data_IF_824431418625
#
_entry.id   IF_824431418625
#
_cell.length_a   1.000
_cell.length_b   1.000
_cell.length_c   1.000
_cell.angle_alpha   90.00
_cell.angle_beta   90.00
_cell.angle_gamma   90.00
#
_symmetry.space_group_name_H-M   'P 1'
#
loop_
_entity.id
_entity.type
_entity.pdbx_description
1 polymer ?
#
# COMPACT_ATOMS: atom_id res chain seq x y z
N UNK A 1 -7.99 15.51 20.71
CA UNK A 1 -7.62 15.34 19.11
C UNK A 1 -8.22 15.16 18.45
N UNK A 2 -8.77 15.62 17.14
CA UNK A 2 -8.80 15.14 15.53
C UNK A 2 -8.69 13.88 15.17
N UNK A 3 -9.13 12.63 15.61
CA UNK A 3 -8.82 11.27 15.09
C UNK A 3 -8.98 11.45 13.92
N UNK A 4 -9.79 11.97 13.39
CA UNK A 4 -10.32 11.98 11.53
C UNK A 4 -9.68 12.51 11.26
N UNK A 5 -9.06 13.82 11.11
CA UNK A 5 -8.14 14.35 10.70
C UNK A 5 -6.70 13.41 10.15
N UNK A 6 -6.40 12.76 11.77
CA UNK A 6 -5.03 12.25 11.45
C UNK A 6 -5.36 11.13 10.42
N UNK A 7 -6.31 10.33 10.48
CA UNK A 7 -6.38 8.95 9.74
C UNK A 7 -6.57 9.88 7.72
N UNK A 8 -7.63 10.65 7.50
CA UNK A 8 -7.39 11.49 6.50
C UNK A 8 -6.10 11.67 5.98
N UNK A 9 -5.20 13.05 6.86
CA UNK A 9 -3.64 12.79 6.31
C UNK A 9 -2.97 11.83 5.97
N UNK A 10 -3.45 11.07 7.15
CA UNK A 10 -2.62 9.67 6.45
C UNK A 10 -2.41 8.57 5.15
N UNK A 11 -4.44 8.78 4.76
CA UNK A 11 -4.80 7.86 3.83
C UNK A 11 -3.87 9.14 2.52
N UNK A 12 -4.12 10.14 2.31
CA UNK A 12 -3.46 11.06 1.69
C UNK A 12 -2.45 10.56 1.26
N UNK A 13 -1.63 10.93 1.97
CA UNK A 13 -0.48 10.92 1.61
C UNK A 13 0.40 9.40 1.06
N UNK A 14 -0.22 8.16 1.65
CA UNK A 14 -0.06 7.03 1.61
C UNK A 14 -0.47 7.02 -0.39
N UNK A 15 -1.47 7.30 -0.43
CA UNK A 15 -2.18 7.70 -1.70
C UNK A 15 -1.10 8.62 -2.54
N UNK A 16 -0.50 9.58 -2.68
CA UNK A 16 0.24 10.49 -2.81
C UNK A 16 1.41 9.88 -2.97
N UNK A 17 2.04 9.27 -2.24
CA UNK A 17 3.39 7.73 -2.37
C UNK A 17 3.26 6.85 -2.91
N UNK A 18 2.10 6.13 -3.70
CA UNK A 18 1.78 5.17 -3.92
C UNK A 18 1.76 5.77 -6.24
N UNK A 19 1.51 7.11 -5.95
CA UNK A 19 1.48 8.02 -7.45
C UNK A 19 3.03 8.44 -7.71
N UNK A 20 3.25 8.83 -6.86
CA UNK A 20 5.44 9.30 -6.62
C UNK A 20 6.07 8.33 -7.27
N UNK A 21 5.98 7.05 -6.23
CA UNK A 21 6.57 6.00 -7.18
C UNK A 21 6.17 5.47 -8.34
N UNK A 22 4.79 5.32 -8.73
CA UNK A 22 4.63 5.86 -10.26
C UNK A 22 4.94 6.13 -11.32
N UNK A 23 4.99 7.72 -10.89
CA UNK A 23 5.52 8.49 -11.42
C UNK A 23 7.02 8.43 -11.62
N UNK A 24 7.63 8.09 -10.82
CA UNK A 24 9.66 8.08 -10.38
C UNK A 24 9.81 7.07 -10.14
N UNK A 25 9.32 6.22 -10.23
CA UNK A 25 10.15 4.83 -9.66
C UNK A 25 10.75 4.38 -8.48
N UNK A 26 10.62 5.54 -7.64
CA UNK A 26 11.48 5.60 -6.59
C UNK A 26 10.21 6.52 -5.23
N UNK A 27 10.26 6.27 -4.12
CA UNK A 27 9.74 7.14 -3.03
C UNK A 27 10.25 7.84 -2.20
N UNK A 28 11.73 7.99 -2.23
CA UNK A 28 12.79 8.70 -1.31
C UNK A 28 12.13 9.58 -1.13
N UNK A 29 11.92 10.69 -1.70
CA UNK A 29 11.46 12.12 -1.37
C UNK A 29 10.35 12.30 -0.73
N UNK A 30 9.16 11.18 -0.44
CA UNK A 30 7.78 11.23 0.23
C UNK A 30 8.57 10.20 1.75
N UNK A 31 9.06 9.72 1.75
CA UNK A 31 10.21 8.77 2.89
C UNK A 31 10.38 10.00 3.58
N UNK A 32 11.42 10.53 3.57
CA UNK A 32 11.82 11.59 3.78
C UNK A 32 11.45 13.00 4.42
N UNK A 33 10.36 13.31 4.19
CA UNK A 33 9.47 14.28 3.81
C UNK A 33 8.02 14.04 4.74
N UNK A 34 8.27 12.76 5.39
CA UNK A 34 7.18 12.15 6.01
C UNK A 34 7.28 13.00 7.25
N UNK A 35 8.02 13.50 8.36
CA UNK A 35 8.33 14.42 9.63
C UNK A 35 7.99 16.08 9.31
N UNK A 36 8.28 16.15 7.89
CA UNK A 36 7.73 17.74 7.89
C UNK A 36 6.34 17.84 7.22
N UNK A 37 5.67 16.81 6.83
CA UNK A 37 4.45 16.61 6.46
C UNK A 37 3.61 16.35 7.93
N UNK A 38 3.94 15.58 8.64
CA UNK A 38 3.06 15.95 9.99
C UNK A 38 3.19 16.80 10.93
N UNK A 39 4.13 17.83 10.05
CA UNK A 39 3.78 19.09 10.66
C UNK A 39 3.15 20.21 10.40
N UNK A 40 3.46 19.82 8.73
CA UNK A 40 2.34 20.95 7.75
C UNK A 40 1.92 20.07 6.66
N UNK A 41 0.89 19.28 7.44
CA UNK A 41 0.25 18.50 6.19
C UNK A 41 -0.46 18.87 5.07
N UNK A 42 -1.16 19.93 4.93
CA UNK A 42 -1.85 20.77 3.93
C UNK A 42 -0.88 21.60 2.96
N UNK A 43 0.08 22.32 3.68
CA UNK A 43 1.49 22.95 3.31
C UNK A 43 2.83 22.07 2.39
N UNK A 44 2.52 20.50 2.79
CA UNK A 44 3.95 19.68 2.32
C UNK A 44 3.28 19.14 1.21
N UNK A 45 1.50 18.56 1.85
CA UNK A 45 0.83 17.62 0.52
C UNK A 45 0.75 18.85 -0.80
N UNK A 46 0.24 19.90 -0.98
CA UNK A 46 -0.13 20.73 -1.63
C UNK A 46 1.15 21.21 -2.34
N UNK A 47 2.50 21.34 -1.83
CA UNK A 47 4.30 21.09 -2.91
C UNK A 47 3.26 19.27 -3.60
N UNK A 48 3.65 18.99 -3.50
CA UNK A 48 3.52 17.11 -4.19
C UNK A 48 2.71 17.46 -4.73
N UNK A 49 1.44 17.99 -4.59
CA UNK A 49 0.46 17.80 -5.45
C UNK A 49 0.55 18.38 -6.90
N UNK A 50 1.08 19.67 -6.60
CA UNK A 50 1.77 20.44 -7.80
C UNK A 50 3.05 19.66 -8.44
N UNK A 51 3.63 18.85 -8.23
CA UNK A 51 5.19 18.93 -8.28
C UNK A 51 4.45 17.17 -9.05
N UNK A 52 3.46 16.25 -8.50
CA UNK A 52 2.71 15.16 -9.29
C UNK A 52 2.37 15.41 -10.48
N UNK A 53 1.72 16.23 -10.89
CA UNK A 53 1.26 16.46 -11.63
C UNK A 53 1.58 16.39 -13.30
N UNK A 54 2.55 17.54 -13.54
CA UNK A 54 3.28 16.97 -14.89
C UNK A 54 3.43 15.64 -15.12
N UNK A 55 4.49 15.40 -14.15
CA UNK A 55 4.81 13.47 -14.08
C UNK A 55 3.52 12.39 -14.66
N UNK A 56 2.42 12.91 -14.16
CA UNK A 56 1.24 11.97 -13.85
C UNK A 56 0.34 12.07 -15.13
N UNK A 57 0.67 13.70 -15.99
CA UNK A 57 0.06 13.57 -17.41
C UNK A 57 0.84 13.12 -18.55
N UNK A 58 2.29 13.80 -18.22
CA UNK A 58 3.03 12.74 -19.36
C UNK A 58 2.89 11.10 -19.06
N UNK A 59 3.00 10.50 -18.09
CA UNK A 59 2.78 9.37 -18.02
C UNK A 59 1.43 8.61 -18.51
N UNK A 60 0.51 9.12 -18.28
CA UNK A 60 -1.03 8.73 -17.88
C UNK A 60 -1.32 8.31 -16.73
N UNK A 61 -1.13 8.93 -15.47
CA UNK A 61 -1.39 8.27 -14.11
C UNK A 61 -2.29 9.17 -13.52
N UNK A 62 -3.13 8.27 -13.31
CA UNK A 62 -4.25 8.85 -12.68
C UNK A 62 -3.86 9.02 -11.31
N UNK A 63 -4.58 10.99 -11.48
CA UNK A 63 -4.94 11.68 -9.70
C UNK A 63 -6.29 11.43 -9.37
N UNK A 64 -6.97 10.49 -9.63
CA UNK A 64 -8.60 10.73 -9.17
C UNK A 64 -8.18 9.91 -7.94
N UNK A 65 -7.72 8.62 -6.90
CA UNK A 65 -7.67 8.32 -6.14
C UNK A 65 -7.36 9.12 -4.94
N UNK A 66 -6.16 10.35 -5.39
CA UNK A 66 -5.89 11.56 -4.53
C UNK A 66 -7.66 12.31 -4.45
N UNK A 67 -8.10 12.56 -5.53
CA UNK A 67 -9.36 13.75 -5.71
C UNK A 67 -10.49 12.79 -4.71
N UNK A 68 -10.58 11.55 -4.83
CA UNK A 68 -11.58 11.00 -3.96
C UNK A 68 -10.63 10.89 -2.31
N UNK A 69 -9.91 10.54 -1.92
CA UNK A 69 -9.31 10.65 -0.69
C UNK A 69 -9.41 12.26 0.14
N UNK A 70 -9.13 13.41 -0.47
CA UNK A 70 -9.39 14.70 -0.45
C UNK A 70 -10.74 15.44 -0.47
N UNK A 71 -11.65 14.90 -0.93
CA UNK A 71 -13.41 14.41 -1.01
C UNK A 71 -13.88 14.41 0.25
N UNK A 72 -13.07 13.39 0.92
CA UNK A 72 -13.52 12.95 2.29
C UNK A 72 -13.55 13.94 3.17
N UNK A 73 -12.31 14.85 3.12
CA UNK A 73 -12.27 15.47 3.93
C UNK A 73 -12.66 16.67 4.40
N UNK A 74 -12.87 17.21 5.95
CA UNK A 74 -13.19 18.64 6.15
C UNK A 74 -12.68 19.87 5.85
N UNK A 75 -13.01 21.17 6.03
CA UNK A 75 -12.36 22.16 5.68
C UNK A 75 -11.53 22.25 6.77
N UNK A 76 -11.76 22.12 8.26
CA UNK A 76 -11.16 21.89 8.95
C UNK A 76 -9.81 21.08 9.20
N UNK A 77 -9.56 20.10 8.44
CA UNK A 77 -8.59 19.48 7.98
C UNK A 77 -7.56 20.05 7.69
N UNK A 78 -7.53 20.92 6.45
CA UNK A 78 -6.32 22.05 5.97
C UNK A 78 -6.13 22.83 7.40
N UNK A 79 -6.26 23.15 8.22
CA UNK A 79 -5.57 23.87 9.03
C UNK A 79 -4.78 23.53 9.43
N UNK A 80 -3.22 24.92 9.35
CA UNK A 80 -1.85 24.61 9.88
C UNK A 80 -1.81 24.00 10.97
N UNK A 81 -1.89 22.72 11.51
CA UNK A 81 -1.34 22.32 12.78
C UNK A 81 -0.96 21.07 12.70
N UNK A 82 0.05 20.66 13.67
CA UNK A 82 0.48 19.07 13.55
C UNK A 82 -0.26 18.04 13.77
N UNK A 83 0.16 16.60 12.77
CA UNK A 83 -1.17 15.57 13.25
C UNK A 83 -0.53 15.22 14.61
N UNK A 84 -1.58 14.18 14.68
CA UNK A 84 -0.93 13.15 15.89
C UNK A 84 -0.62 11.61 15.27
N UNK A 85 -0.57 10.45 16.62
CA UNK A 85 0.23 9.21 15.69
C UNK A 85 -0.67 8.32 14.94
N UNK A 86 -1.95 9.05 14.35
CA UNK A 86 -3.11 8.20 14.20
C UNK A 86 -2.52 8.16 12.55
N UNK A 87 -2.24 9.53 11.48
CA UNK A 87 -1.87 9.46 10.37
C UNK A 87 -0.97 8.58 10.04
N UNK A 88 0.40 7.79 10.84
CA UNK A 88 1.17 7.04 10.79
C UNK A 88 0.35 5.43 10.44
N UNK A 89 -0.83 5.25 11.45
CA UNK A 89 -1.26 3.66 10.98
C UNK A 89 -2.33 4.17 9.86
N UNK A 90 -3.08 5.37 9.14
CA UNK A 90 -3.67 5.29 8.43
C UNK A 90 -3.04 5.46 7.06
N UNK A 91 -1.55 5.37 7.11
CA UNK A 91 -0.63 5.78 5.98
C UNK A 91 0.01 4.09 5.39
N UNK A 92 0.07 3.70 6.91
CA UNK A 92 0.26 1.77 7.11
C UNK A 92 -0.65 0.95 6.25
N UNK A 93 -2.06 1.21 6.88
CA UNK A 93 -3.00 0.95 6.63
C UNK A 93 -3.31 1.05 4.99
N UNK A 94 -3.42 2.12 4.12
CA UNK A 94 -3.34 2.35 3.01
C UNK A 94 -2.28 1.38 2.13
N UNK A 95 -0.76 1.86 3.04
CA UNK A 95 -0.02 0.85 2.07
C UNK A 95 0.25 -0.03 1.71
N UNK A 96 -0.36 -0.91 3.28
CA UNK A 96 -0.92 -2.60 3.25
C UNK A 96 -1.85 -3.24 2.31
N UNK A 97 -2.47 -2.40 1.84
CA UNK A 97 -3.94 -2.81 1.06
C UNK A 97 -3.04 -3.32 -0.76
N UNK A 98 -2.49 -2.47 -0.88
CA UNK A 98 -1.37 -2.57 -2.45
C UNK A 98 -0.43 -3.42 -2.28
N UNK A 99 0.27 -3.56 -1.09
CA UNK A 99 1.27 -4.96 -0.66
C UNK A 99 0.52 -6.16 -0.51
N UNK A 100 -0.35 -6.17 -0.21
CA UNK A 100 -1.02 -7.38 0.14
C UNK A 100 -1.78 -8.50 -0.82
N UNK A 101 -2.70 -7.44 -1.81
CA UNK A 101 -3.25 -7.48 -3.42
C UNK A 101 -1.48 -8.09 -4.25
N UNK A 102 -0.84 -7.43 -4.35
CA UNK A 102 0.52 -7.65 -4.79
C UNK A 102 0.94 -9.09 -4.31
N UNK A 103 1.15 -10.01 -3.14
CA UNK A 103 1.22 -10.95 -2.56
C UNK A 103 0.31 -12.04 -2.88
N UNK A 104 -1.28 -11.50 -2.89
CA UNK A 104 -2.02 -12.35 -3.05
C UNK A 104 -2.12 -12.96 -4.61
N UNK A 105 -2.33 -11.80 -5.04
CA UNK A 105 -1.90 -12.08 -6.52
C UNK A 105 -0.37 -12.82 -7.18
N UNK A 106 1.03 -12.30 -6.55
CA UNK A 106 1.94 -13.25 -7.22
C UNK A 106 1.72 -14.78 -6.57
N UNK A 107 0.84 -14.74 -5.60
CA UNK A 107 1.05 -16.13 -5.05
C UNK A 107 -0.06 -17.47 -6.32
N UNK A 108 -1.42 -16.47 -6.44
CA UNK A 108 -2.07 -17.19 -7.15
C UNK A 108 -1.53 -17.32 -8.56
N UNK A 109 -0.76 -16.41 -8.60
CA UNK A 109 -0.15 -16.77 -10.49
C UNK A 109 0.89 -17.50 -10.51
N UNK A 110 1.79 -17.60 -9.71
CA UNK A 110 2.77 -18.92 -9.54
C UNK A 110 2.03 -20.15 -9.10
N UNK A 111 1.56 -20.14 -8.16
CA UNK A 111 0.74 -21.78 -8.28
C UNK A 111 -0.24 -21.85 -9.59
N UNK A 112 -0.43 -21.52 -10.18
CA UNK A 112 -1.04 -22.06 -11.79
C UNK A 112 -0.34 -22.12 -12.87
N UNK A 113 1.25 -21.04 -12.82
CA UNK A 113 1.91 -21.64 -13.42
C UNK A 113 2.84 -23.09 -12.97
N UNK A 114 2.40 -23.27 -11.88
CA UNK A 114 3.33 -24.56 -11.28
C UNK A 114 2.12 -25.59 -11.58
N UNK A 115 1.22 -25.58 -12.25
CA UNK A 115 -0.19 -25.85 -12.21
C UNK A 115 -0.72 -27.06 -11.12
N UNK A 116 -0.52 -26.40 -9.55
CA UNK A 116 -0.75 -26.99 -8.30
C UNK A 116 -2.04 -26.46 -7.54
N UNK A 117 -3.35 -27.32 -7.39
CA UNK A 117 -4.38 -27.20 -6.78
C UNK A 117 -3.92 -26.40 -5.55
N UNK A 118 -4.88 -25.73 -5.02
CA UNK A 118 -4.85 -25.44 -3.35
C UNK A 118 -4.18 -26.22 -2.47
N UNK A 119 -4.93 -27.53 -2.97
CA UNK A 119 -4.40 -28.49 -1.66
C UNK A 119 -3.40 -28.87 -1.95
N UNK A 120 -2.89 -29.13 -3.11
CA UNK A 120 -1.54 -29.54 -3.26
C UNK A 120 -0.43 -28.28 -2.80
N UNK A 121 -0.34 -27.00 -3.00
CA UNK A 121 0.27 -26.36 -2.18
C UNK A 121 0.50 -26.03 -0.64
N UNK A 122 -1.26 -26.36 -0.44
CA UNK A 122 -0.94 -26.36 0.87
C UNK A 122 -0.15 -27.78 1.68
N UNK A 123 0.02 -28.89 1.28
CA UNK A 123 0.68 -29.65 1.46
C UNK A 123 2.08 -29.55 1.38
N UNK A 124 2.77 -28.61 0.56
CA UNK A 124 3.81 -28.23 0.45
C UNK A 124 4.34 -26.95 1.24
N UNK A 125 3.27 -26.78 1.70
CA UNK A 125 3.83 -25.28 2.79
C UNK A 125 2.92 -25.70 4.23
N UNK A 126 2.68 -27.03 4.29
CA UNK A 126 2.29 -27.29 5.87
C UNK A 126 0.92 -26.51 6.11
N UNK A 127 0.31 -25.85 5.25
CA UNK A 127 -0.92 -25.59 5.78
C UNK A 127 -1.94 -26.00 5.70
N UNK A 128 -3.23 -25.37 5.78
CA UNK A 128 -4.80 -26.26 5.04
C UNK A 128 -4.72 -25.33 3.83
N UNK A 129 -5.76 -26.36 3.10
CA UNK A 129 -5.95 -25.69 1.69
C UNK A 129 -7.24 -24.27 1.80
N UNK A 130 -7.43 -24.13 3.07
CA UNK A 130 -8.34 -23.06 3.69
C UNK A 130 -7.42 -22.08 3.43
N UNK A 131 -6.08 -21.84 4.26
CA UNK A 131 -5.70 -20.92 4.20
C UNK A 131 -4.84 -20.62 2.98
N UNK A 132 -4.71 -21.25 2.42
CA UNK A 132 -3.95 -21.08 0.60
C UNK A 132 -5.32 -20.07 -0.07
N UNK A 133 -6.60 -20.81 0.10
CA UNK A 133 -7.74 -20.12 0.06
C UNK A 133 -8.03 -18.17 0.31
N UNK A 134 -7.84 -18.34 1.14
CA UNK A 134 -7.91 -16.89 2.26
C UNK A 134 -6.85 -16.06 1.45
N UNK A 135 -5.61 -16.84 1.69
CA UNK A 135 -4.49 -15.80 1.25
C UNK A 135 -4.55 -15.41 -0.26
N UNK A 136 -4.74 -16.12 -1.01
CA UNK A 136 -5.21 -15.89 -2.95
C UNK A 136 -6.55 -15.16 -2.85
N UNK A 137 -7.37 -14.95 -2.05
CA UNK A 137 -8.60 -13.85 -1.86
C UNK A 137 -8.39 -12.85 -1.15
N UNK A 138 -7.23 -12.87 -0.49
CA UNK A 138 -6.79 -11.44 0.21
C UNK A 138 -7.55 -10.88 1.09
N UNK A 139 -8.04 -12.06 1.99
CA UNK A 139 -9.37 -12.43 3.04
C UNK A 139 -7.98 -12.35 4.60
N UNK A 140 -6.92 -12.71 4.53
CA UNK A 140 -5.70 -12.84 5.30
C UNK A 140 -4.49 -12.95 4.30
N UNK A 141 -3.85 -12.34 5.11
CA UNK A 141 -1.98 -11.96 4.71
C UNK A 141 -1.50 -12.58 5.34
N UNK A 142 -0.60 -14.16 4.59
CA UNK A 142 0.33 -14.70 5.21
C UNK A 142 1.20 -13.98 6.12
N UNK A 143 1.77 -14.87 7.27
CA UNK A 143 3.06 -14.58 8.26
C UNK A 143 3.92 -14.94 7.18
N UNK A 144 5.13 -13.54 8.20
CA UNK A 144 6.41 -13.50 7.14
C UNK A 144 7.55 -15.41 6.98
N UNK A 145 6.60 -16.10 8.30
CA UNK A 145 6.98 -17.66 8.30
C UNK A 145 6.53 -18.06 7.05
N UNK A 146 5.55 -18.07 6.70
CA UNK A 146 4.53 -18.94 5.69
C UNK A 146 4.79 -18.24 4.42
N UNK A 147 5.27 -16.79 4.15
CA UNK A 147 5.60 -16.38 3.11
C UNK A 147 7.32 -16.62 2.44
N UNK A 148 7.50 -17.25 3.63
CA UNK A 148 9.36 -17.96 3.31
C UNK A 148 9.00 -19.28 2.64
N UNK A 149 7.77 -20.11 3.62
CA UNK A 149 7.59 -21.22 2.81
C UNK A 149 6.84 -21.48 1.76
N UNK A 150 5.96 -20.42 1.56
CA UNK A 150 5.09 -20.19 0.23
C UNK A 150 6.32 -19.97 -1.30
N UNK A 151 7.55 -18.95 -0.91
CA UNK A 151 8.76 -18.93 -1.91
C UNK A 151 9.30 -20.22 -2.15
N UNK A 152 9.39 -21.18 -0.63
CA UNK A 152 9.92 -22.45 -1.45
C UNK A 152 9.27 -23.31 -1.84
N UNK A 153 8.02 -23.39 -1.69
CA UNK A 153 6.94 -24.68 -2.30
C UNK A 153 6.70 -23.76 -3.50
N UNK A 154 6.82 -22.75 -4.03
CA UNK A 154 6.90 -21.92 -5.17
C UNK A 154 7.83 -21.45 -6.04
N UNK A 155 8.74 -22.24 -5.65
CA UNK A 155 10.33 -22.21 -6.17
C UNK A 155 10.39 -20.68 -6.72
N UNK A 156 10.68 -20.06 -5.78
CA UNK A 156 10.84 -18.20 -5.87
C UNK A 156 11.65 -17.57 -4.81
N UNK A 157 11.88 -16.45 -4.71
CA UNK A 157 12.14 -15.30 -3.63
C UNK A 157 11.03 -14.99 -3.64
N UNK A 158 11.51 -14.26 -1.94
CA UNK A 158 10.19 -13.83 -1.33
C UNK A 158 9.83 -12.55 -1.84
N UNK A 159 11.00 -11.93 -2.29
CA UNK A 159 10.58 -10.53 -3.24
C UNK A 159 10.14 -11.00 -4.41
N UNK A 160 9.86 -12.28 -4.40
CA UNK A 160 8.95 -12.52 -6.00
C UNK A 160 7.47 -12.83 -5.53
N UNK A 161 7.42 -12.85 -4.32
CA UNK A 161 5.93 -12.98 -3.63
C UNK A 161 5.61 -10.96 -2.79
N UNK A 162 6.69 -10.34 -2.61
CA UNK A 162 6.28 -9.35 -2.05
C UNK A 162 6.72 -8.12 -2.73
#
# INVERSE_FOLDING_TARGET
>A
MDQSRDLHWGKVWAIADKIWKQARGNDRYMSLNMGNFSKHPAIVFGKVYKDLQPDCLKRGISMEPLIHAIAEMEKSDFEDRPLGDLYVYAYSVEMNDQHEKEIRENILKRRKKLNLSQAELAEKVGCTQKDISRWEKGEFSPSAENLKKLAEALDCRIDDLA
#
